data_IF_853377989189
#
_entry.id   IF_853377989189
#
_cell.length_a   1.000
_cell.length_b   1.000
_cell.length_c   1.000
_cell.angle_alpha   90.00
_cell.angle_beta   90.00
_cell.angle_gamma   90.00
#
_symmetry.space_group_name_H-M   'P 1'
#
loop_
_entity.id
_entity.type
_entity.pdbx_description
1 polymer ?
#
# COMPACT_ATOMS: atom_id res chain seq x y z
N UNK A 1 6.96 -1.03 9.68
CA UNK A 1 6.29 -0.69 8.61
C UNK A 1 5.82 0.29 8.77
N UNK A 2 5.56 0.87 9.98
CA UNK A 2 4.67 2.12 9.94
C UNK A 2 5.42 3.57 9.49
N UNK A 3 6.97 3.23 9.94
CA UNK A 3 7.92 4.64 9.02
C UNK A 3 7.37 4.66 7.80
N UNK A 4 7.82 3.18 7.20
CA UNK A 4 7.88 3.49 5.53
C UNK A 4 6.72 3.88 5.22
N UNK A 5 5.64 3.40 5.50
CA UNK A 5 4.41 3.57 5.20
C UNK A 5 3.97 5.28 5.34
N UNK A 6 4.35 5.97 6.55
CA UNK A 6 4.74 7.23 6.60
C UNK A 6 5.24 7.91 5.73
N UNK A 7 6.52 7.88 5.59
CA UNK A 7 7.91 7.92 4.54
C UNK A 7 7.08 8.08 2.97
N UNK A 8 6.27 7.13 2.74
CA UNK A 8 5.73 6.94 0.72
C UNK A 8 4.26 7.71 1.04
N UNK A 9 3.32 8.25 2.51
CA UNK A 9 2.33 8.85 2.28
C UNK A 9 3.01 10.26 2.36
N UNK A 10 4.02 10.86 2.93
CA UNK A 10 4.27 11.78 2.33
C UNK A 10 5.14 12.31 1.48
N UNK A 11 5.45 10.88 0.53
CA UNK A 11 5.94 11.28 -1.03
C UNK A 11 4.86 10.98 -2.04
N UNK A 12 3.82 10.22 -1.43
CA UNK A 12 2.82 10.92 -2.38
C UNK A 12 2.20 11.93 -2.58
N UNK A 13 1.71 12.58 -0.75
CA UNK A 13 1.56 13.93 -1.44
C UNK A 13 2.24 15.30 -2.21
N UNK A 14 3.55 14.96 -1.75
CA UNK A 14 4.27 15.40 -2.36
C UNK A 14 4.43 15.96 -3.79
N UNK A 15 4.23 14.51 -4.90
CA UNK A 15 4.03 14.18 -5.73
C UNK A 15 3.28 14.88 -6.42
N UNK A 16 1.53 14.17 -5.87
CA UNK A 16 0.23 14.90 -5.74
C UNK A 16 0.43 16.38 -6.07
N UNK A 17 0.97 17.26 -5.03
CA UNK A 17 0.88 18.76 -5.31
C UNK A 17 2.15 18.96 -6.44
N UNK A 18 3.16 18.76 -6.56
CA UNK A 18 4.07 18.99 -7.94
C UNK A 18 2.98 18.43 -9.12
N UNK A 19 1.96 17.80 -9.35
CA UNK A 19 1.30 17.22 -10.70
C UNK A 19 0.28 18.67 -10.56
N UNK A 20 -0.28 18.72 -9.14
CA UNK A 20 -1.23 20.05 -9.30
C UNK A 20 -0.68 21.21 -9.87
N UNK A 21 0.51 21.83 -9.03
CA UNK A 21 1.47 23.21 -9.65
C UNK A 21 1.45 22.92 -11.42
N UNK A 22 2.17 21.66 -11.56
CA UNK A 22 2.65 21.91 -13.05
C UNK A 22 0.94 21.55 -13.81
N UNK A 23 0.07 21.13 -13.55
CA UNK A 23 -1.61 21.78 -14.11
C UNK A 23 -2.07 23.32 -13.84
N UNK A 24 -1.42 23.70 -13.31
CA UNK A 24 -2.00 25.67 -12.89
C UNK A 24 -0.07 25.79 -13.63
N UNK A 25 0.41 25.68 -13.94
CA UNK A 25 2.08 26.17 -14.64
C UNK A 25 1.30 26.41 -16.24
N UNK A 26 0.63 25.05 -16.54
CA UNK A 26 0.41 24.64 -17.81
C UNK A 26 -1.26 25.98 -18.22
N UNK A 27 -2.30 25.95 -17.30
CA UNK A 27 -3.21 26.66 -17.76
C UNK A 27 -3.37 28.51 -17.56
N UNK A 28 -1.99 28.55 -16.75
CA UNK A 28 -1.31 30.19 -16.59
C UNK A 28 -0.46 30.08 -18.35
N UNK A 29 0.40 29.36 -18.81
CA UNK A 29 1.17 29.25 -19.66
C UNK A 29 0.28 29.76 -20.99
N UNK A 30 -1.18 29.09 -21.12
CA UNK A 30 -2.07 29.02 -21.73
C UNK A 30 -2.59 30.32 -21.69
N UNK A 31 -2.89 30.97 -21.31
CA UNK A 31 -3.48 31.87 -20.95
C UNK A 31 -2.45 33.32 -21.01
N UNK A 32 -1.31 32.71 -20.87
CA UNK A 32 -0.06 33.95 -21.03
C UNK A 32 -0.27 33.94 -22.93
N UNK A 33 0.33 32.70 -23.14
CA UNK A 33 -0.04 33.16 -24.53
C UNK A 33 -1.12 32.94 -25.50
N UNK A 34 -2.17 33.10 -25.04
CA UNK A 34 -3.64 33.72 -25.97
C UNK A 34 -3.24 35.47 -25.76
N UNK A 35 -2.88 35.79 -24.73
CA UNK A 35 -2.43 37.63 -24.36
C UNK A 35 -1.10 37.43 -25.32
N UNK A 36 0.12 36.90 -25.36
CA UNK A 36 0.95 37.21 -26.49
C UNK A 36 0.66 37.68 -27.84
N UNK A 37 -0.20 36.26 -28.09
CA UNK A 37 -1.02 35.95 -29.42
C UNK A 37 -1.67 37.57 -29.51
N UNK A 38 -3.06 37.80 -28.90
CA UNK A 38 -3.61 39.10 -29.12
C UNK A 38 -2.75 40.27 -29.14
N UNK A 39 -1.86 40.53 -28.38
CA UNK A 39 -0.80 41.53 -28.67
C UNK A 39 -0.32 41.43 -29.92
N UNK A 40 0.60 40.15 -30.37
CA UNK A 40 1.00 40.22 -31.64
C UNK A 40 0.36 40.37 -32.57
N UNK A 41 -1.23 40.51 -32.97
CA UNK A 41 -2.24 40.80 -33.72
C UNK A 41 -2.03 42.45 -34.01
N UNK A 42 -1.94 42.95 -32.58
CA UNK A 42 -2.11 44.38 -32.88
C UNK A 42 -0.76 45.04 -32.97
N UNK A 43 0.30 44.73 -33.09
CA UNK A 43 1.67 44.93 -33.14
C UNK A 43 1.76 45.63 -34.69
N UNK A 44 1.97 46.90 -34.96
CA UNK A 44 2.56 47.21 -36.34
C UNK A 44 3.83 47.33 -37.06
N UNK A 45 4.44 46.75 -36.11
CA UNK A 45 6.29 46.93 -35.96
C UNK A 45 6.29 45.24 -36.48
N UNK A 46 6.30 45.03 -37.21
CA UNK A 46 6.43 43.67 -38.46
C UNK A 46 7.51 42.63 -37.61
N UNK A 47 8.51 42.98 -37.29
CA UNK A 47 9.59 42.29 -36.36
C UNK A 47 9.11 42.00 -34.65
N UNK A 48 8.88 42.87 -34.46
CA UNK A 48 8.09 42.89 -33.15
C UNK A 48 6.75 42.03 -33.14
N UNK A 49 6.02 41.87 -33.69
CA UNK A 49 4.69 41.12 -33.73
C UNK A 49 5.36 39.81 -34.36
N UNK A 50 6.62 39.49 -34.85
CA UNK A 50 7.41 37.92 -35.20
C UNK A 50 7.68 37.43 -34.15
N UNK A 51 8.52 38.12 -33.41
CA UNK A 51 8.68 37.74 -31.78
C UNK A 51 7.81 37.41 -30.83
N UNK A 52 6.95 38.22 -31.47
CA UNK A 52 5.81 37.94 -29.57
C UNK A 52 5.18 36.14 -30.75
N UNK A 53 4.98 37.10 -31.62
CA UNK A 53 4.38 35.04 -32.24
C UNK A 53 5.47 34.27 -31.73
N UNK A 54 6.83 33.82 -31.77
CA UNK A 54 7.91 32.83 -31.33
C UNK A 54 7.61 32.68 -30.13
N UNK A 55 7.49 33.44 -28.95
CA UNK A 55 7.51 33.69 -27.81
C UNK A 55 5.84 33.08 -27.66
N UNK A 56 4.44 33.27 -28.46
CA UNK A 56 3.55 32.49 -28.17
C UNK A 56 3.86 31.22 -28.60
N UNK A 57 4.25 30.74 -29.78
CA UNK A 57 4.61 29.21 -29.82
C UNK A 57 5.38 28.30 -28.46
N UNK A 58 6.25 29.45 -28.10
CA UNK A 58 7.09 28.93 -27.20
C UNK A 58 6.33 28.38 -25.84
N UNK A 59 5.49 29.38 -25.72
CA UNK A 59 4.64 29.32 -24.25
C UNK A 59 3.64 28.50 -24.47
N UNK A 60 2.97 27.90 -25.71
CA UNK A 60 2.69 26.91 -25.66
C UNK A 60 2.61 25.26 -25.74
N UNK A 61 3.94 25.43 -26.18
CA UNK A 61 5.10 24.34 -26.00
C UNK A 61 5.12 24.06 -24.86
N UNK A 62 5.60 25.20 -23.82
CA UNK A 62 5.73 24.60 -22.41
C UNK A 62 4.44 24.43 -21.45
N UNK A 63 3.48 25.09 -21.85
CA UNK A 63 1.76 24.71 -21.55
C UNK A 63 1.71 23.12 -21.79
N UNK A 64 2.17 22.64 -22.88
CA UNK A 64 1.90 21.42 -23.29
C UNK A 64 2.83 20.42 -22.52
N UNK A 65 4.14 20.83 -22.65
CA UNK A 65 5.07 19.93 -22.07
C UNK A 65 4.68 19.53 -19.81
N UNK A 66 4.08 21.03 -19.68
CA UNK A 66 3.65 20.91 -18.15
C UNK A 66 2.38 19.94 -18.27
N UNK A 67 1.59 19.77 -18.99
CA UNK A 67 0.25 19.19 -19.03
C UNK A 67 1.18 17.67 -19.03
N UNK A 68 1.54 17.49 -20.25
CA UNK A 68 1.56 15.96 -20.23
C UNK A 68 2.81 15.39 -19.04
N UNK A 69 3.75 16.18 -18.57
CA UNK A 69 4.45 15.87 -17.34
C UNK A 69 3.54 15.64 -15.99
N UNK A 70 2.57 16.54 -15.78
CA UNK A 70 1.42 16.26 -15.07
C UNK A 70 1.10 14.75 -14.66
N UNK A 71 0.41 14.57 -16.32
CA UNK A 71 -0.57 13.47 -16.17
C UNK A 71 0.65 12.13 -16.20
N UNK A 72 2.12 12.02 -17.04
CA UNK A 72 2.75 11.28 -16.65
C UNK A 72 2.79 11.08 -14.98
N UNK A 73 3.62 12.15 -14.31
CA UNK A 73 3.83 12.26 -12.86
C UNK A 73 2.83 11.25 -11.84
N UNK A 74 1.48 11.49 -12.40
CA UNK A 74 0.22 11.24 -12.06
C UNK A 74 0.07 9.60 -12.14
N UNK A 75 0.29 9.02 -13.27
CA UNK A 75 0.23 8.09 -13.84
C UNK A 75 1.24 6.53 -13.29
N UNK A 76 2.15 7.28 -13.31
CA UNK A 76 3.49 6.39 -12.71
C UNK A 76 4.01 6.41 -11.44
N UNK A 77 4.21 7.77 -11.31
CA UNK A 77 4.81 7.44 -10.18
C UNK A 77 3.71 7.85 -8.26
N UNK A 78 2.52 8.31 -8.96
CA UNK A 78 1.20 8.10 -7.67
C UNK A 78 1.14 6.97 -8.08
N UNK A 79 0.61 6.38 -9.14
CA UNK A 79 0.13 4.98 -8.96
C UNK A 79 1.04 3.97 -8.34
N UNK A 80 2.15 4.12 -8.21
CA UNK A 80 3.68 2.63 -7.71
C UNK A 80 3.61 3.30 -6.15
N UNK A 81 3.63 4.39 -5.90
CA UNK A 81 3.33 4.20 -4.51
C UNK A 81 2.33 3.86 -3.39
N UNK A 82 0.93 4.58 -4.68
CA UNK A 82 -0.81 3.67 -4.15
C UNK A 82 -0.36 2.13 -3.69
N UNK A 83 0.44 1.09 -5.11
CA UNK A 83 0.32 0.12 -4.95
C UNK A 83 1.35 -0.36 -3.88
N UNK A 84 2.34 0.25 -3.43
CA UNK A 84 3.53 0.01 -2.47
C UNK A 84 2.63 -0.03 -1.18
N UNK A 85 2.06 1.47 -1.05
CA UNK A 85 1.17 1.49 0.38
C UNK A 85 0.13 -0.02 0.49
N UNK A 86 -0.38 -0.19 -0.25
CA UNK A 86 -1.25 -1.12 -0.89
C UNK A 86 -0.44 -2.75 0.07
N UNK A 87 0.78 -2.81 -0.71
CA UNK A 87 1.38 -4.02 -0.05
C UNK A 87 1.96 -3.72 1.32
N UNK A 88 2.28 -2.96 1.71
CA UNK A 88 2.73 -2.53 3.07
C UNK A 88 1.35 -2.73 4.15
N UNK A 89 -0.06 -2.68 3.78
CA UNK A 89 -1.41 -2.67 4.22
C UNK A 89 -1.51 -4.34 4.22
N UNK A 90 -1.59 -5.15 2.99
CA UNK A 90 -1.45 -6.35 3.09
C UNK A 90 -0.88 -7.35 3.91
N UNK A 91 0.72 -6.34 3.90
CA UNK A 91 1.85 -7.22 4.89
C UNK A 91 0.70 -7.22 6.33
N UNK A 92 0.74 -5.90 6.89
CA UNK A 92 0.30 -5.59 8.31
C UNK A 92 -1.18 -6.39 8.59
N UNK A 93 -1.27 -6.83 7.97
CA UNK A 93 -2.93 -7.76 8.02
C UNK A 93 -2.60 -9.42 8.15
N UNK A 94 -1.46 -9.87 6.92
CA UNK A 94 -1.09 -10.70 6.67
C UNK A 94 -0.09 -10.97 8.22
N UNK A 95 0.73 -10.44 8.98
CA UNK A 95 0.91 -10.48 10.21
C UNK A 95 0.55 -10.84 10.79
N UNK A 96 -0.84 -10.03 11.47
CA UNK A 96 -1.74 -9.64 12.35
C UNK A 96 -2.79 -10.96 12.32
N UNK A 97 -2.54 -11.56 11.27
CA UNK A 97 -3.50 -13.08 11.22
C UNK A 97 -2.30 -13.86 11.62
N UNK A 98 -1.03 -14.10 11.36
CA UNK A 98 0.06 -14.73 11.69
C UNK A 98 0.02 -14.69 13.33
N UNK A 99 -0.10 -13.87 14.01
CA UNK A 99 -0.31 -13.67 15.54
C UNK A 99 -1.36 -13.93 16.34
N UNK A 100 -2.22 -14.33 15.84
CA UNK A 100 -3.60 -14.58 15.94
C UNK A 100 -3.47 -16.46 15.88
N UNK A 101 -2.89 -16.76 14.81
CA UNK A 101 -2.67 -18.63 14.23
C UNK A 101 -1.77 -18.73 15.84
N UNK A 102 -0.57 -18.27 15.85
CA UNK A 102 0.18 -17.95 17.44
C UNK A 102 -0.21 -18.76 17.98
N UNK A 103 -1.09 -17.21 18.92
CA UNK A 103 -2.13 -17.80 20.09
C UNK A 103 -2.86 -18.23 20.16
N UNK A 104 -3.13 -18.57 18.91
CA UNK A 104 -4.36 -20.13 19.05
C UNK A 104 -3.65 -21.55 19.33
N UNK A 105 -2.51 -21.74 18.54
CA UNK A 105 -1.43 -22.62 18.54
C UNK A 105 -0.90 -22.24 20.07
N UNK A 106 -0.32 -21.63 20.63
CA UNK A 106 -0.30 -22.12 21.91
C UNK A 106 -1.33 -22.27 22.89
N UNK A 107 -2.53 -21.79 22.76
CA UNK A 107 -4.09 -21.92 23.53
C UNK A 107 -3.68 -23.77 23.36
N UNK A 108 -3.65 -24.18 21.93
CA UNK A 108 -3.98 -25.91 21.72
C UNK A 108 -3.03 -26.33 22.74
N UNK A 109 -1.74 -25.77 22.49
CA UNK A 109 -0.01 -26.29 23.07
C UNK A 109 -0.80 -26.55 24.95
N UNK A 110 -1.12 -25.39 25.22
CA UNK A 110 -1.41 -25.76 26.85
C UNK A 110 -2.51 -26.74 27.16
N UNK A 111 -3.99 -26.47 25.99
CA UNK A 111 -4.79 -28.05 26.35
C UNK A 111 -4.38 -29.03 26.46
N UNK A 112 -3.25 -29.32 25.16
CA UNK A 112 -2.76 -30.59 25.03
C UNK A 112 -1.59 -31.02 26.55
N UNK A 113 -1.31 -29.86 26.80
CA UNK A 113 -0.43 -30.57 28.27
C UNK A 113 -1.48 -31.07 29.35
N UNK A 114 -2.52 -30.33 29.58
CA UNK A 114 -3.64 -30.37 30.06
C UNK A 114 -4.02 -31.94 30.32
N UNK A 115 -4.46 -32.27 29.22
CA UNK A 115 -5.08 -33.25 28.22
C UNK A 115 -4.29 -34.52 28.48
N UNK A 116 -2.75 -34.48 28.43
CA UNK A 116 -2.09 -35.35 28.88
C UNK A 116 -1.68 -35.79 30.27
N UNK A 117 -1.83 -34.72 31.16
CA UNK A 117 -1.50 -34.73 32.55
C UNK A 117 -2.98 -35.60 32.89
N UNK A 118 -3.93 -35.58 32.34
CA UNK A 118 -5.18 -35.92 32.32
C UNK A 118 -5.25 -37.16 32.84
N UNK A 119 -4.98 -37.77 31.28
CA UNK A 119 -5.01 -39.02 30.69
C UNK A 119 -4.02 -39.81 31.69
N UNK A 120 -2.38 -39.51 31.94
CA UNK A 120 -1.64 -39.68 32.59
C UNK A 120 -2.16 -39.92 34.08
N UNK A 121 -2.98 -39.03 35.03
CA UNK A 121 -3.65 -39.52 36.08
C UNK A 121 -4.80 -40.53 35.91
N UNK A 122 -5.74 -40.77 35.53
CA UNK A 122 -6.65 -41.87 34.91
C UNK A 122 -5.89 -43.06 34.87
N UNK A 123 -4.86 -43.40 34.42
CA UNK A 123 -4.10 -44.35 34.02
C UNK A 123 -3.36 -44.63 35.34
N UNK A 124 -2.73 -43.85 36.40
CA UNK A 124 -2.11 -44.06 37.36
C UNK A 124 -3.54 -44.29 38.48
N UNK A 125 -4.49 -44.01 38.21
CA UNK A 125 -5.74 -44.44 38.98
C UNK A 125 -6.42 -45.95 38.75
N UNK A 126 -5.84 -46.36 37.82
CA UNK A 126 -6.91 -48.00 37.18
C UNK A 126 -7.89 -47.73 36.63
N UNK A 127 -8.24 -46.33 36.07
CA UNK A 127 -9.58 -46.35 35.78
C UNK A 127 -9.27 -46.20 33.37
N UNK A 128 -9.04 -47.27 32.99
CA UNK A 128 -8.80 -47.68 31.49
C UNK A 128 -10.10 -47.05 30.95
N UNK A 129 -11.55 -46.87 31.14
CA UNK A 129 -12.28 -46.54 29.76
C UNK A 129 -12.30 -45.22 30.09
N UNK A 130 -11.97 -44.23 30.89
CA UNK A 130 -11.72 -42.87 31.18
C UNK A 130 -10.17 -42.44 30.60
N UNK A 131 -9.38 -43.58 30.86
CA UNK A 131 -7.90 -43.24 30.11
C UNK A 131 -7.96 -43.55 28.54
N UNK A 132 -9.30 -44.34 28.19
CA UNK A 132 -9.25 -44.75 26.49
C UNK A 132 -9.81 -43.09 26.00
N UNK A 133 -11.36 -43.12 26.74
CA UNK A 133 -12.12 -41.79 26.06
C UNK A 133 -10.68 -39.95 26.21
N UNK A 134 -10.10 -39.96 26.73
CA UNK A 134 -8.65 -39.11 27.39
C UNK A 134 -7.95 -39.12 26.25
N UNK A 135 -7.29 -40.79 26.04
CA UNK A 135 -6.55 -40.46 24.73
C UNK A 135 -7.09 -39.99 23.19
N UNK A 136 -8.48 -40.25 23.17
CA UNK A 136 -9.02 -40.00 22.24
C UNK A 136 -9.00 -38.10 21.60
N UNK A 137 -9.34 -37.51 23.08
CA UNK A 137 -9.53 -36.15 23.08
C UNK A 137 -7.51 -35.44 23.02
N UNK A 138 -6.98 -36.24 23.71
CA UNK A 138 -5.10 -35.76 23.24
C UNK A 138 -5.09 -36.24 21.62
N UNK A 139 -5.64 -37.16 20.88
CA UNK A 139 -4.91 -37.08 19.44
C UNK A 139 -6.05 -35.63 18.81
N UNK A 140 -7.40 -35.88 19.28
CA UNK A 140 -7.77 -34.60 18.38
C UNK A 140 -7.48 -33.48 18.55
N UNK A 141 -6.86 -32.88 19.70
CA UNK A 141 -6.47 -31.78 20.00
C UNK A 141 -4.69 -31.40 19.39
N UNK A 142 -4.17 -32.74 19.68
CA UNK A 142 -2.46 -33.03 18.80
C UNK A 142 -3.01 -32.66 17.26
N UNK A 143 -3.87 -32.89 16.87
CA UNK A 143 -3.95 -32.81 15.36
C UNK A 143 -4.54 -31.23 15.26
N UNK A 144 -5.40 -30.70 15.74
CA UNK A 144 -4.92 -29.11 15.85
C UNK A 144 -4.10 -28.31 16.10
N UNK A 145 -3.34 -28.62 17.23
CA UNK A 145 -2.07 -28.04 17.59
C UNK A 145 -1.02 -28.38 16.23
N UNK A 146 -1.14 -29.49 15.55
CA UNK A 146 -0.25 -29.63 14.55
C UNK A 146 -0.61 -28.83 13.00
N UNK A 147 -1.86 -28.81 12.76
CA UNK A 147 -2.58 -27.59 12.44
C UNK A 147 -1.86 -26.19 12.18
N UNK A 148 -2.41 -25.92 13.58
CA UNK A 148 -1.67 -24.59 13.68
C UNK A 148 -0.50 -23.97 13.70
N UNK A 149 0.69 -24.85 14.27
CA UNK A 149 1.68 -25.12 13.88
C UNK A 149 2.46 -24.93 12.44
N UNK A 150 1.73 -25.64 11.55
CA UNK A 150 1.83 -25.78 9.62
C UNK A 150 1.96 -24.12 9.63
N UNK A 151 0.41 -23.91 9.29
CA UNK A 151 0.05 -22.33 9.31
C UNK A 151 1.30 -21.10 9.62
N UNK A 152 2.10 -21.18 10.71
CA UNK A 152 2.95 -20.31 11.39
C UNK A 152 4.62 -20.53 10.27
N UNK A 153 4.70 -21.75 10.11
CA UNK A 153 5.68 -22.12 9.04
C UNK A 153 5.29 -22.10 7.61
N UNK A 154 4.04 -22.03 6.98
CA UNK A 154 4.11 -20.93 5.64
C UNK A 154 4.33 -19.84 5.24
#
# INVERSE_FOLDING_TARGET
MDDMEQMLNRLLRAVETIASYRRELSTNSESFSKALSMLASCEENTALARALSHLTEAHENVAQQHAVQADRDTALLTEVINEQLQIILTLKELFFERVKVWQNWQAAQQNLSKKKELKARYELAGRADRANQAKDEVTNVHAFASFCFYFIHI
#
